data_IF_013170124521
#
_entry.id   IF_013170124521
#
_cell.length_a   1.000
_cell.length_b   1.000
_cell.length_c   1.000
_cell.angle_alpha   90.00
_cell.angle_beta   90.00
_cell.angle_gamma   90.00
#
_symmetry.space_group_name_H-M   'P 1'
#
loop_
_entity.id
_entity.type
_entity.pdbx_description
1 polymer ?
#
# COMPACT_ATOMS: atom_id res chain seq x y z
N UNK A 1 -8.36 -12.89 14.85
CA UNK A 1 -8.01 -11.94 16.26
C UNK A 1 -9.46 -12.11 16.94
N UNK A 2 -9.64 -12.65 18.45
CA UNK A 2 -10.33 -12.80 18.90
C UNK A 2 -11.07 -11.79 19.56
N UNK A 3 -12.24 -11.26 19.56
CA UNK A 3 -13.19 -10.09 19.97
C UNK A 3 -12.96 -10.55 21.44
N UNK A 4 -12.65 -11.84 21.88
CA UNK A 4 -12.49 -12.11 23.65
C UNK A 4 -11.39 -11.31 24.16
N UNK A 5 -10.47 -10.93 23.10
CA UNK A 5 -9.10 -10.54 23.71
C UNK A 5 -9.36 -9.40 23.88
N UNK A 6 -9.98 -8.36 22.40
CA UNK A 6 -10.04 -7.15 22.44
C UNK A 6 -10.88 -6.93 23.38
N UNK A 7 -11.73 -7.35 23.49
CA UNK A 7 -12.66 -7.01 24.96
C UNK A 7 -12.41 -7.11 26.34
N UNK A 8 -11.87 -7.93 26.77
CA UNK A 8 -10.83 -7.99 28.00
C UNK A 8 -10.05 -6.72 27.60
N UNK A 9 -9.03 -6.30 26.74
CA UNK A 9 -8.27 -5.19 26.96
C UNK A 9 -9.04 -4.01 27.33
N UNK A 10 -9.94 -3.91 26.33
CA UNK A 10 -11.32 -2.72 26.31
C UNK A 10 -11.53 -2.59 28.17
N UNK A 11 -12.31 -3.88 28.92
CA UNK A 11 -12.20 -3.71 29.97
C UNK A 11 -11.37 -4.01 30.86
N UNK A 12 -10.21 -3.76 30.70
CA UNK A 12 -9.03 -3.08 31.09
C UNK A 12 -8.76 -1.99 31.43
N UNK A 13 -8.91 -1.19 29.96
CA UNK A 13 -8.59 -0.28 29.70
C UNK A 13 -9.56 1.29 30.53
N UNK A 14 -10.37 0.44 30.46
CA UNK A 14 -11.83 1.77 30.97
C UNK A 14 -11.99 1.83 31.92
N UNK A 15 -12.58 2.77 33.24
CA UNK A 15 -12.36 2.70 34.29
C UNK A 15 -13.90 2.33 34.32
N UNK A 16 -14.86 2.99 33.64
CA UNK A 16 -16.18 2.56 33.42
C UNK A 16 -16.71 2.05 32.55
N UNK A 17 -16.95 0.55 32.73
CA UNK A 17 -17.59 -0.41 31.69
C UNK A 17 -19.14 -0.04 31.73
N UNK A 18 -19.74 0.16 32.45
CA UNK A 18 -21.48 0.78 32.41
C UNK A 18 -21.87 1.95 31.68
N UNK A 19 -20.77 2.88 31.39
CA UNK A 19 -20.42 4.07 30.77
C UNK A 19 -21.08 3.85 29.10
N UNK A 20 -22.07 5.05 28.98
CA UNK A 20 -23.20 4.95 27.53
C UNK A 20 -21.86 4.64 26.18
N UNK A 21 -20.61 5.74 26.58
CA UNK A 21 -19.63 6.24 25.33
C UNK A 21 -18.78 4.39 25.66
N UNK A 22 -18.43 4.09 26.93
CA UNK A 22 -17.76 2.92 26.97
C UNK A 22 -18.30 1.97 25.84
N UNK A 23 -19.78 1.81 26.02
CA UNK A 23 -20.81 0.95 25.60
C UNK A 23 -20.70 1.08 23.86
N UNK A 24 -20.62 2.65 23.35
CA UNK A 24 -20.62 2.69 22.37
C UNK A 24 -19.61 2.28 21.45
N UNK A 25 -18.10 2.57 22.06
CA UNK A 25 -17.10 2.11 21.90
C UNK A 25 -16.73 0.75 21.77
N UNK A 26 -17.61 -0.38 22.40
CA UNK A 26 -17.62 -1.69 22.25
C UNK A 26 -17.98 -1.84 20.79
N UNK A 27 -19.44 -1.70 21.02
CA UNK A 27 -20.00 -1.84 19.85
C UNK A 27 -19.32 -1.03 18.32
N UNK A 28 -18.61 -0.06 18.35
CA UNK A 28 -18.12 0.08 17.01
C UNK A 28 -16.60 -0.36 16.76
N UNK A 29 -16.16 -0.81 17.58
CA UNK A 29 -14.98 -1.92 17.79
C UNK A 29 -15.51 -3.18 17.51
N UNK A 30 -16.38 -3.88 17.60
CA UNK A 30 -17.15 -5.06 17.45
C UNK A 30 -17.70 -4.63 15.78
N UNK A 31 -18.21 -4.21 15.66
CA UNK A 31 -18.33 -4.18 14.42
C UNK A 31 -17.44 -3.57 13.21
N UNK A 32 -16.36 -3.01 13.58
CA UNK A 32 -14.78 -3.07 12.33
C UNK A 32 -14.56 -4.62 12.69
N UNK A 33 -14.10 -4.67 13.43
CA UNK A 33 -13.61 -6.43 13.36
C UNK A 33 -14.76 -7.44 13.00
N UNK A 34 -15.95 -7.24 12.82
CA UNK A 34 -16.71 -8.48 11.77
C UNK A 34 -16.49 -7.95 10.40
N UNK A 35 -16.53 -6.61 10.24
CA UNK A 35 -15.99 -6.16 8.65
C UNK A 35 -14.63 -6.53 8.02
N UNK A 36 -13.95 -6.51 9.21
CA UNK A 36 -12.74 -6.91 8.71
C UNK A 36 -12.45 -8.34 8.82
N UNK A 37 -12.81 -8.89 9.52
CA UNK A 37 -13.30 -10.66 9.21
C UNK A 37 -13.94 -11.02 7.91
N UNK A 38 -14.87 -10.09 7.42
CA UNK A 38 -15.67 -10.23 6.12
C UNK A 38 -14.62 -10.00 5.41
N UNK A 39 -14.26 -8.74 5.07
CA UNK A 39 -13.22 -8.35 4.03
C UNK A 39 -12.10 -9.38 3.99
N UNK A 40 -11.24 -9.79 4.92
CA UNK A 40 -10.34 -11.10 4.48
C UNK A 40 -10.99 -12.03 4.54
N UNK A 41 -11.72 -12.61 4.89
CA UNK A 41 -12.51 -14.05 3.82
C UNK A 41 -12.99 -13.72 2.57
N UNK A 42 -13.99 -12.44 2.50
CA UNK A 42 -14.26 -12.19 0.78
C UNK A 42 -12.64 -11.62 -0.04
N UNK A 43 -11.37 -11.40 0.66
CA UNK A 43 -10.65 -11.17 0.01
C UNK A 43 -9.47 -12.65 -0.33
N UNK A 44 -9.57 -14.00 0.05
CA UNK A 44 -9.48 -14.68 0.21
C UNK A 44 -10.09 -15.67 -0.89
N UNK A 45 -11.36 -15.49 -0.75
CA UNK A 45 -12.50 -16.45 -1.65
C UNK A 45 -12.52 -15.33 -3.24
N UNK A 46 -12.02 -14.02 -3.21
CA UNK A 46 -11.92 -13.41 -4.49
C UNK A 46 -10.40 -14.30 -4.90
N UNK A 47 -9.52 -14.00 -4.65
CA UNK A 47 -7.98 -14.69 -4.63
C UNK A 47 -8.02 -16.12 -5.07
N UNK A 48 -8.88 -17.00 -4.38
CA UNK A 48 -9.42 -18.35 -4.99
C UNK A 48 -10.01 -18.63 -6.01
N UNK A 49 -10.68 -17.19 -6.11
CA UNK A 49 -11.96 -17.21 -7.68
C UNK A 49 -10.99 -16.85 -8.43
N UNK A 50 -9.84 -15.94 -8.43
CA UNK A 50 -9.13 -15.74 -9.40
C UNK A 50 -8.06 -16.66 -10.03
N UNK A 51 -7.49 -17.17 -8.86
CA UNK A 51 -6.35 -18.66 -9.14
C UNK A 51 -7.57 -19.99 -9.88
N UNK A 52 -8.60 -19.81 -9.88
CA UNK A 52 -9.33 -20.90 -10.31
C UNK A 52 -9.72 -20.63 -12.17
N UNK A 53 -10.31 -19.39 -12.10
CA UNK A 53 -10.22 -18.28 -13.39
C UNK A 53 -9.02 -18.45 -14.38
N UNK A 54 -7.84 -17.98 -13.67
CA UNK A 54 -6.73 -18.46 -13.88
C UNK A 54 -6.27 -19.90 -15.03
N UNK A 55 -6.42 -20.32 -13.91
CA UNK A 55 -6.50 -22.20 -14.44
C UNK A 55 -7.31 -22.82 -15.24
N UNK A 56 -8.80 -22.81 -15.12
CA UNK A 56 -9.62 -22.41 -16.25
C UNK A 56 -8.82 -21.76 -17.35
N UNK A 57 -8.84 -20.55 -17.63
CA UNK A 57 -8.02 -20.13 -19.03
C UNK A 57 -6.48 -20.72 -19.44
N UNK A 58 -6.05 -21.42 -18.61
CA UNK A 58 -4.94 -21.99 -19.04
C UNK A 58 -5.06 -23.36 -19.77
N UNK A 59 -6.14 -24.15 -19.27
CA UNK A 59 -6.55 -25.46 -19.81
C UNK A 59 -7.20 -25.09 -21.12
N UNK A 60 -7.35 -24.18 -21.22
CA UNK A 60 -7.68 -23.72 -22.93
C UNK A 60 -7.24 -23.76 -23.73
N UNK A 61 -5.40 -23.21 -23.57
CA UNK A 61 -4.44 -22.70 -23.46
C UNK A 61 -3.65 -24.15 -24.80
N UNK A 62 -3.44 -24.52 -25.84
CA UNK A 62 -2.28 -25.25 -26.16
C UNK A 62 -1.03 -25.11 -25.53
N UNK A 63 -0.23 -26.27 -25.33
CA UNK A 63 0.85 -26.22 -24.82
C UNK A 63 1.31 -25.70 -25.81
N UNK A 64 2.52 -24.60 -25.87
CA UNK A 64 3.10 -24.60 -27.12
C UNK A 64 4.27 -25.36 -27.15
N UNK A 65 4.25 -26.15 -28.01
CA UNK A 65 5.34 -27.16 -28.30
C UNK A 65 5.69 -26.41 -29.63
N UNK A 66 6.71 -26.28 -29.67
CA UNK A 66 7.73 -25.55 -30.83
C UNK A 66 8.01 -27.36 -31.97
N UNK A 67 7.49 -26.32 -33.36
CA UNK A 67 7.61 -27.50 -34.48
C UNK A 67 8.76 -27.91 -34.72
N UNK A 68 9.78 -28.81 -34.97
CA UNK A 68 10.55 -28.75 -35.27
C UNK A 68 11.19 -28.72 -36.89
N UNK A 69 12.18 -27.96 -37.02
CA UNK A 69 12.16 -27.15 -38.42
C UNK A 69 11.89 -28.12 -39.59
N UNK A 70 12.66 -29.33 -39.54
CA UNK A 70 12.81 -30.06 -40.69
C UNK A 70 11.18 -30.86 -41.03
N UNK A 71 10.02 -30.54 -40.34
CA UNK A 71 8.81 -31.00 -40.95
C UNK A 71 8.02 -30.38 -41.22
N UNK A 72 7.84 -31.33 -42.65
CA UNK A 72 7.23 -30.19 -43.79
C UNK A 72 5.84 -30.96 -44.36
N UNK A 73 5.22 -31.81 -43.79
CA UNK A 73 3.76 -32.37 -43.83
C UNK A 73 3.12 -33.82 -42.85
N UNK A 74 2.30 -33.83 -42.16
CA UNK A 74 1.91 -35.02 -41.41
C UNK A 74 1.84 -34.38 -39.89
N UNK A 75 0.91 -35.44 -39.29
CA UNK A 75 0.47 -35.14 -37.53
C UNK A 75 1.55 -35.63 -36.58
N UNK A 76 2.07 -34.50 -36.47
CA UNK A 76 3.16 -34.71 -34.78
C UNK A 76 2.84 -35.16 -33.84
N UNK A 77 3.14 -36.50 -33.41
CA UNK A 77 3.21 -37.21 -32.03
C UNK A 77 4.18 -36.84 -31.43
N UNK A 78 4.29 -36.29 -29.91
CA UNK A 78 4.79 -35.85 -29.38
C UNK A 78 5.29 -36.33 -27.87
N UNK A 79 6.64 -37.32 -27.58
CA UNK A 79 7.11 -37.98 -26.41
C UNK A 79 6.49 -36.85 -25.28
N UNK A 80 6.14 -38.23 -24.03
CA UNK A 80 5.74 -37.42 -22.90
C UNK A 80 6.97 -36.09 -22.40
N UNK A 81 8.04 -36.72 -22.45
CA UNK A 81 9.22 -35.92 -22.23
C UNK A 81 8.90 -34.81 -22.88
N UNK A 82 8.84 -34.05 -24.26
CA UNK A 82 8.70 -33.20 -24.53
C UNK A 82 7.60 -32.60 -23.70
N UNK A 83 6.58 -33.14 -23.97
CA UNK A 83 5.36 -32.07 -22.98
C UNK A 83 5.65 -31.91 -21.56
N UNK A 84 6.84 -32.40 -21.22
CA UNK A 84 6.88 -31.94 -19.77
C UNK A 84 7.98 -30.77 -19.67
N UNK A 85 8.81 -30.87 -20.43
CA UNK A 85 9.76 -29.44 -21.15
C UNK A 85 8.87 -28.12 -21.37
N UNK A 86 7.61 -28.75 -21.91
CA UNK A 86 6.90 -27.56 -22.60
C UNK A 86 6.10 -27.08 -21.20
N UNK A 87 5.28 -27.67 -20.76
CA UNK A 87 4.98 -27.06 -19.11
C UNK A 87 5.89 -26.88 -18.58
N UNK A 88 7.39 -27.09 -17.78
CA UNK A 88 8.27 -26.04 -17.44
C UNK A 88 8.50 -24.58 -18.32
N UNK A 89 8.79 -25.18 -19.36
CA UNK A 89 8.64 -23.25 -20.10
C UNK A 89 7.50 -22.67 -19.67
N UNK A 90 6.54 -23.66 -20.06
CA UNK A 90 5.54 -22.03 -19.55
C UNK A 90 5.31 -21.72 -18.63
N UNK A 91 5.65 -22.59 -16.48
CA UNK A 91 5.94 -22.31 -15.94
C UNK A 91 6.74 -21.11 -15.38
N UNK A 92 7.99 -21.39 -16.09
CA UNK A 92 9.16 -20.17 -16.03
C UNK A 92 8.77 -19.21 -16.76
N UNK A 93 7.79 -19.21 -17.57
CA UNK A 93 7.37 -17.65 -18.60
C UNK A 93 6.18 -17.09 -17.36
N UNK A 94 5.77 -17.99 -16.46
CA UNK A 94 4.31 -17.62 -15.67
C UNK A 94 4.86 -16.80 -14.31
N UNK A 95 6.33 -17.70 -14.06
CA UNK A 95 6.99 -16.29 -12.98
C UNK A 95 7.52 -15.97 -13.08
N UNK A 96 8.11 -15.42 -14.49
CA UNK A 96 8.77 -14.43 -15.00
C UNK A 96 7.75 -13.09 -15.28
N UNK A 97 6.83 -13.65 -15.60
CA UNK A 97 5.41 -12.83 -15.80
C UNK A 97 5.09 -12.18 -14.19
N UNK A 98 5.04 -12.67 -13.12
CA UNK A 98 4.55 -12.44 -11.70
C UNK A 98 5.97 -11.36 -11.54
N UNK A 99 6.91 -12.14 -11.65
CA UNK A 99 8.32 -11.09 -10.89
C UNK A 99 8.00 -9.86 -11.59
N UNK A 100 8.10 -9.52 -12.50
CA UNK A 100 7.90 -8.66 -13.60
C UNK A 100 6.75 -7.16 -13.17
N UNK A 101 5.37 -8.18 -13.10
CA UNK A 101 4.16 -7.26 -12.30
C UNK A 101 4.76 -6.69 -10.61
N UNK A 102 5.56 -7.93 -9.75
CA UNK A 102 5.75 -7.18 -8.84
C UNK A 102 6.81 -6.06 -8.88
N UNK A 103 7.84 -6.31 -9.74
CA UNK A 103 8.51 -4.65 -9.70
C UNK A 103 7.91 -4.03 -10.15
N UNK A 104 7.13 -3.82 -11.14
CA UNK A 104 6.51 -2.58 -11.61
C UNK A 104 5.73 -2.10 -10.46
N UNK A 105 4.96 -2.91 -9.63
CA UNK A 105 3.59 -2.26 -8.58
C UNK A 105 5.15 -1.64 -7.58
N UNK A 106 6.10 -2.38 -7.22
CA UNK A 106 7.12 -2.03 -6.10
C UNK A 106 7.33 -0.81 -7.05
N UNK A 107 8.12 -0.54 -7.99
CA UNK A 107 8.37 0.85 -9.16
C UNK A 107 7.16 1.74 -8.47
N UNK A 108 5.59 1.67 -8.85
CA UNK A 108 4.83 2.32 -8.59
C UNK A 108 5.10 3.26 -7.64
N UNK A 109 5.00 2.03 -6.06
CA UNK A 109 5.32 2.77 -4.95
C UNK A 109 5.70 3.69 -4.49
N UNK A 110 7.13 3.43 -4.77
CA UNK A 110 8.15 4.01 -4.80
C UNK A 110 8.42 5.48 -5.18
N UNK A 111 7.44 5.36 -6.45
CA UNK A 111 7.39 6.61 -7.07
C UNK A 111 5.96 7.51 -6.10
N UNK A 112 5.19 7.00 -5.68
CA UNK A 112 4.23 7.65 -4.79
C UNK A 112 4.91 8.18 -3.59
N UNK A 113 5.84 7.20 -3.18
CA UNK A 113 6.27 7.95 -1.70
C UNK A 113 7.46 9.02 -2.35
N UNK A 114 8.14 9.17 -3.15
CA UNK A 114 8.79 9.72 -3.51
C UNK A 114 8.38 11.62 -4.09
N UNK A 115 6.80 11.24 -5.02
CA UNK A 115 5.92 12.61 -4.75
C UNK A 115 5.76 13.18 -3.85
N UNK A 116 5.62 12.18 -2.44
CA UNK A 116 4.52 12.93 -1.42
C UNK A 116 5.75 13.68 -0.84
N UNK A 117 7.22 12.45 -0.80
CA UNK A 117 8.60 13.44 0.24
C UNK A 117 8.52 14.94 -0.35
N UNK A 118 8.73 14.84 -1.79
CA UNK A 118 8.82 16.08 -2.56
C UNK A 118 7.67 17.21 -2.26
N UNK A 119 6.49 16.78 -2.24
CA UNK A 119 5.55 17.69 -1.88
C UNK A 119 5.88 18.36 -0.33
N UNK A 120 5.98 17.19 1.14
CA UNK A 120 6.39 17.83 2.07
C UNK A 120 7.76 18.40 2.23
N UNK A 121 8.66 18.19 1.45
CA UNK A 121 10.09 19.41 1.40
C UNK A 121 9.40 20.60 0.65
N UNK A 122 8.77 20.67 -0.22
CA UNK A 122 8.35 21.99 -0.41
C UNK A 122 7.32 22.86 0.27
N UNK A 123 6.29 21.96 0.91
CA UNK A 123 5.81 22.56 1.70
C UNK A 123 6.57 23.03 3.24
N UNK A 124 7.15 22.41 3.74
CA UNK A 124 8.60 22.26 4.91
C UNK A 124 9.37 23.84 4.46
N UNK A 125 9.73 24.23 3.08
CA UNK A 125 10.51 25.15 2.48
C UNK A 125 9.29 26.53 2.16
N UNK A 126 8.27 26.51 1.98
CA UNK A 126 7.09 27.75 2.29
C UNK A 126 6.83 27.97 3.77
N UNK A 127 6.68 26.90 4.78
CA UNK A 127 6.61 27.50 6.14
C UNK A 127 7.78 28.19 6.81
N UNK A 128 9.07 27.69 6.43
CA UNK A 128 10.53 28.44 6.57
C UNK A 128 10.84 29.66 6.26
N UNK A 129 10.01 29.69 4.86
CA UNK A 129 9.81 30.93 4.41
C UNK A 129 9.00 31.79 4.96
N UNK A 130 7.80 32.22 5.48
CA UNK A 130 6.62 32.62 6.41
C UNK A 130 7.45 33.11 7.58
N UNK A 131 7.74 32.03 8.43
CA UNK A 131 8.75 32.20 9.77
C UNK A 131 9.66 32.92 9.58
N UNK A 132 10.70 32.94 7.92
CA UNK A 132 11.82 33.90 8.25
C UNK A 132 11.48 34.92 7.95
N UNK A 133 10.00 35.32 7.26
CA UNK A 133 9.68 36.70 7.06
C UNK A 133 9.00 37.42 8.36
N UNK A 134 8.30 36.72 9.46
CA UNK A 134 7.79 36.66 10.24
C UNK A 134 9.05 37.03 11.42
N UNK A 135 9.94 36.34 11.48
CA UNK A 135 11.47 37.14 12.35
C UNK A 135 11.72 38.39 11.87
N UNK A 136 11.91 38.45 10.89
CA UNK A 136 12.64 39.67 10.59
C UNK A 136 11.84 40.61 10.45
N UNK A 137 10.61 40.83 10.57
CA UNK A 137 9.74 41.87 10.50
C UNK A 137 9.50 42.01 12.31
N UNK A 138 9.34 41.04 13.15
CA UNK A 138 9.65 41.09 14.68
C UNK A 138 11.20 41.62 15.05
N UNK A 139 12.17 41.51 14.23
CA UNK A 139 13.40 41.91 14.62
C UNK A 139 13.15 43.36 14.64
N UNK A 140 13.00 43.71 12.95
CA UNK A 140 12.63 44.72 13.11
C UNK A 140 11.35 45.76 13.46
N UNK A 141 10.40 45.38 13.54
CA UNK A 141 9.23 46.06 15.02
C UNK A 141 10.39 46.31 16.47
N UNK A 142 11.27 45.13 16.77
CA UNK A 142 11.78 45.67 17.90
C UNK A 142 13.26 46.67 17.86
N UNK A 143 13.72 46.45 16.78
CA UNK A 143 14.77 47.30 16.69
C UNK A 143 14.31 49.20 16.62
N UNK A 144 13.03 49.20 15.48
CA UNK A 144 12.40 50.76 16.08
C UNK A 144 11.72 50.86 17.40
N UNK A 145 11.30 50.37 18.59
CA UNK A 145 11.04 50.51 19.32
C UNK A 145 12.43 50.91 20.14
N UNK A 146 13.05 50.38 20.02
CA UNK A 146 14.58 50.77 20.75
C UNK A 146 15.09 51.94 20.28
N UNK A 147 15.12 52.45 19.35
CA UNK A 147 15.24 53.61 18.48
C UNK A 147 14.38 54.89 18.93
N UNK A 148 12.85 54.78 19.24
CA UNK A 148 11.99 55.36 19.80
C UNK A 148 12.50 55.69 21.32
N UNK A 149 12.66 55.09 22.02
CA UNK A 149 13.17 54.69 23.74
C UNK A 149 14.36 55.56 23.68
N UNK A 150 15.52 55.58 22.63
CA UNK A 150 16.50 55.76 22.94
C UNK A 150 16.25 57.38 22.37
N UNK A 151 14.80 57.80 22.21
CA UNK A 151 15.67 59.05 21.39
C UNK A 151 14.52 60.16 22.95
N UNK A 152 13.90 59.19 23.55
CA UNK A 152 12.94 59.55 24.31
C UNK A 152 13.93 59.85 25.70
N UNK A 153 15.09 59.45 25.86
CA UNK A 153 16.00 59.17 26.88
C UNK A 153 16.88 60.35 26.57
N UNK A 154 17.29 60.92 25.40
CA UNK A 154 17.80 62.31 24.99
C UNK A 154 17.48 63.37 25.17
N UNK A 155 16.20 63.54 25.09
CA UNK A 155 15.74 64.70 25.59
C UNK A 155 15.14 64.91 26.94
#
# INVERSE_FOLDING_TARGET
SDWRKIEQLLKQAVDDIYDSKSRQLSQTIHTILVKDQLLTHKNELLKEALANKKRRRQRDKALLLEKPDNWDRGAIFWSPAKVADARHQQELKGLKEQQEIHQKSEAAKLREEQKIAKAQLLEQRRQNRVVAKEERECLAAKKALQREEDKMVKQ
#
